data_IF_553778861782
#
_entry.id   IF_553778861782
#
_cell.length_a   1.000
_cell.length_b   1.000
_cell.length_c   1.000
_cell.angle_alpha   90.00
_cell.angle_beta   90.00
_cell.angle_gamma   90.00
#
_symmetry.space_group_name_H-M   'P 1'
#
loop_
_entity.id
_entity.type
_entity.pdbx_description
1 polymer ?
#
# COMPACT_ATOMS: atom_id res chain seq x y z
N UNK A 1 22.18 -2.53 21.71
CA UNK A 1 21.67 -3.95 20.45
C UNK A 1 21.07 -2.84 19.52
N UNK A 2 21.46 -2.70 18.38
CA UNK A 2 20.75 -2.33 17.05
C UNK A 2 20.00 -3.57 16.37
N UNK A 3 18.90 -3.51 16.33
CA UNK A 3 17.90 -4.35 15.84
C UNK A 3 18.18 -4.70 14.01
N UNK A 4 18.51 -5.36 13.46
CA UNK A 4 19.34 -5.30 12.24
C UNK A 4 17.56 -5.71 11.53
N UNK A 5 16.69 -6.51 12.05
CA UNK A 5 15.28 -7.06 11.58
C UNK A 5 14.29 -6.65 12.66
N UNK A 6 12.98 -6.63 12.23
CA UNK A 6 12.12 -6.55 13.07
C UNK A 6 11.82 -8.30 13.56
N UNK A 7 11.11 -8.54 14.53
CA UNK A 7 10.69 -9.57 14.94
C UNK A 7 10.02 -10.58 14.04
N UNK A 8 10.51 -11.53 13.76
CA UNK A 8 10.06 -12.74 12.73
C UNK A 8 10.37 -12.40 11.66
N UNK A 9 11.31 -11.27 11.36
CA UNK A 9 12.45 -11.13 10.15
C UNK A 9 13.73 -11.83 9.84
N UNK A 10 14.00 -12.32 10.82
CA UNK A 10 15.44 -12.70 10.80
C UNK A 10 15.64 -13.66 9.82
N UNK A 11 15.17 -14.27 9.45
CA UNK A 11 15.50 -15.35 8.15
C UNK A 11 14.84 -15.41 6.53
N UNK A 12 15.16 -14.98 5.73
CA UNK A 12 15.14 -14.83 4.30
C UNK A 12 13.95 -15.65 4.45
N UNK A 13 12.54 -15.20 3.59
CA UNK A 13 10.97 -15.29 3.73
C UNK A 13 10.88 -15.01 1.93
N UNK A 14 10.46 -16.52 1.32
CA UNK A 14 10.22 -16.05 0.28
C UNK A 14 8.94 -15.97 0.48
N UNK A 15 7.77 -15.02 -0.57
CA UNK A 15 6.70 -14.78 -0.15
C UNK A 15 5.57 -15.36 -2.31
N UNK A 16 5.33 -16.10 -2.06
CA UNK A 16 4.87 -16.69 -3.22
C UNK A 16 3.45 -16.48 -3.22
N UNK A 17 2.98 -15.49 -4.94
CA UNK A 17 1.95 -14.65 -5.19
C UNK A 17 0.50 -15.66 -4.79
N UNK A 18 0.58 -16.96 -4.45
CA UNK A 18 -0.81 -17.41 -3.81
C UNK A 18 -0.36 -17.52 -2.32
N UNK A 19 0.56 -17.17 -1.68
CA UNK A 19 0.25 -17.30 0.06
C UNK A 19 -0.21 -15.75 0.42
N UNK A 20 -0.44 -14.57 -0.75
CA UNK A 20 -0.58 -13.20 -0.29
C UNK A 20 -2.23 -13.53 0.26
N UNK A 21 -2.21 -13.51 1.68
CA UNK A 21 -3.73 -12.99 2.31
C UNK A 21 -4.08 -11.46 2.01
N UNK A 22 -4.73 -11.18 1.07
CA UNK A 22 -5.77 -10.50 0.94
C UNK A 22 -7.02 -10.30 1.59
N UNK A 23 -7.26 -9.15 2.15
CA UNK A 23 -8.53 -9.27 3.29
C UNK A 23 -8.92 -7.69 2.97
N UNK A 24 -10.21 -7.08 2.94
CA UNK A 24 -10.59 -5.47 3.60
C UNK A 24 -9.78 -5.15 5.08
N UNK A 25 -9.75 -3.80 4.43
CA UNK A 25 -9.52 -3.21 5.71
C UNK A 25 -9.74 -2.05 5.91
N UNK A 26 -9.85 -1.90 6.92
CA UNK A 26 -11.41 -0.67 7.49
C UNK A 26 -10.83 1.13 6.96
N UNK A 27 -9.55 1.36 6.42
CA UNK A 27 -8.97 2.51 6.51
C UNK A 27 -9.52 2.82 4.57
N UNK A 28 -9.79 1.44 3.79
CA UNK A 28 -10.28 1.50 2.97
C UNK A 28 -11.45 1.41 2.34
N UNK A 29 -12.08 1.67 1.51
CA UNK A 29 -13.42 1.37 0.97
C UNK A 29 -13.80 -0.57 0.54
N UNK A 30 -14.82 -0.69 1.17
CA UNK A 30 -15.28 -2.26 1.03
C UNK A 30 -14.89 -3.20 0.06
N UNK A 31 -14.08 -2.88 -1.11
CA UNK A 31 -13.88 -3.54 -2.20
C UNK A 31 -12.79 -3.77 -2.74
N UNK A 32 -11.86 -2.72 -1.71
CA UNK A 32 -10.16 -2.90 -1.98
C UNK A 32 -10.05 -4.04 -0.52
N UNK A 33 -8.89 -4.20 -1.62
CA UNK A 33 -7.78 -5.77 -0.37
C UNK A 33 -6.57 -5.30 -0.41
N UNK A 34 -6.08 -5.23 1.10
CA UNK A 34 -4.77 -4.82 0.93
C UNK A 34 -4.38 -6.74 1.68
N UNK A 35 -3.20 -6.86 1.42
CA UNK A 35 -2.19 -7.71 1.92
C UNK A 35 -0.79 -7.11 2.86
N UNK A 36 -0.49 -7.39 4.06
CA UNK A 36 0.73 -7.06 4.44
C UNK A 36 1.76 -8.24 4.19
N UNK A 37 2.55 -7.84 3.57
CA UNK A 37 3.73 -8.39 3.09
C UNK A 37 5.09 -8.79 4.31
N UNK A 38 5.40 -7.43 4.70
CA UNK A 38 6.53 -7.19 6.03
C UNK A 38 6.04 -6.32 6.59
N UNK A 39 6.54 -6.53 7.85
CA UNK A 39 6.73 -5.49 8.93
C UNK A 39 5.10 -5.72 9.43
N UNK A 40 4.58 -4.51 10.01
CA UNK A 40 3.50 -4.08 10.60
C UNK A 40 2.93 -2.58 10.27
N UNK A 41 1.96 -2.29 9.31
CA UNK A 41 1.69 -0.67 9.22
C UNK A 41 1.43 -0.34 10.29
N UNK A 42 0.57 -0.36 11.15
CA UNK A 42 0.66 0.09 12.62
C UNK A 42 1.50 0.31 13.37
N UNK A 43 2.99 -0.49 13.44
CA UNK A 43 3.99 -0.20 14.48
C UNK A 43 4.58 0.81 13.94
N UNK A 44 6.07 1.25 14.52
CA UNK A 44 6.60 1.85 14.51
C UNK A 44 8.21 0.95 12.81
N UNK A 45 8.63 1.84 12.04
CA UNK A 45 9.93 0.95 10.93
C UNK A 45 9.25 0.25 9.78
N UNK A 46 9.61 -0.02 8.90
CA UNK A 46 9.37 -0.09 7.50
C UNK A 46 8.50 -1.46 7.97
N UNK A 47 7.50 -1.29 6.35
CA UNK A 47 6.38 -2.22 6.23
C UNK A 47 6.48 -2.26 5.18
N UNK A 48 5.94 -3.02 4.56
CA UNK A 48 5.43 -3.35 2.69
C UNK A 48 3.85 -3.91 2.93
N UNK A 49 3.02 -3.21 2.47
CA UNK A 49 2.08 -3.60 2.14
C UNK A 49 1.64 -3.65 0.29
N UNK A 50 0.54 -4.64 -0.04
CA UNK A 50 0.04 -4.85 -1.25
C UNK A 50 -1.75 -4.42 -1.38
N UNK A 51 -2.01 -3.48 -2.37
CA UNK A 51 -3.20 -2.86 -2.65
C UNK A 51 -3.60 -3.38 -3.74
N UNK A 52 -4.95 -3.85 -3.48
CA UNK A 52 -5.73 -3.99 -4.77
C UNK A 52 -7.36 -3.64 -4.91
N UNK A 53 -7.10 -2.54 -5.97
CA UNK A 53 -8.61 -1.98 -6.34
C UNK A 53 -9.09 -2.03 -7.31
N UNK A 54 -10.76 -2.16 -7.25
CA UNK A 54 -11.19 -2.06 -8.04
C UNK A 54 -11.04 -0.77 -9.30
N UNK A 55 -11.14 -0.91 -10.34
CA UNK A 55 -11.07 0.35 -11.47
C UNK A 55 -12.44 1.38 -10.87
N UNK A 56 -11.92 2.88 -11.13
CA UNK A 56 -12.72 3.58 -10.10
C UNK A 56 -12.76 4.38 -8.70
N UNK A 57 -11.85 3.00 -7.75
CA UNK A 57 -11.70 3.45 -6.92
C UNK A 57 -11.14 4.80 -6.55
N UNK A 58 -11.96 5.59 -5.20
CA UNK A 58 -11.60 6.38 -5.02
C UNK A 58 -11.13 6.39 -3.32
N UNK A 59 -9.77 7.12 -2.78
CA UNK A 59 -9.81 7.60 -2.23
C UNK A 59 -9.66 8.78 -1.40
N UNK A 60 -10.13 9.70 -0.96
CA UNK A 60 -11.08 10.80 -0.62
C UNK A 60 -9.18 11.24 0.24
N UNK A 61 -8.94 12.56 0.49
CA UNK A 61 -8.09 13.48 0.70
C UNK A 61 -7.47 12.96 2.09
N UNK A 62 -7.02 12.40 2.77
CA UNK A 62 -5.87 11.66 3.96
C UNK A 62 -4.66 11.82 4.11
N UNK A 63 -3.80 11.79 5.33
CA UNK A 63 -2.54 11.65 5.96
C UNK A 63 -1.97 10.64 6.32
N UNK A 64 -0.34 10.90 6.27
CA UNK A 64 0.41 9.77 6.62
C UNK A 64 1.35 10.18 7.73
N UNK A 65 1.49 9.73 8.65
CA UNK A 65 2.41 10.18 9.63
C UNK A 65 4.41 10.02 8.96
N UNK A 66 4.01 8.73 8.12
CA UNK A 66 5.13 8.76 7.12
C UNK A 66 5.40 9.01 5.89
N UNK A 67 6.29 8.97 5.54
CA UNK A 67 6.88 8.75 3.80
C UNK A 67 6.21 7.56 3.41
N UNK A 68 5.87 7.34 1.65
CA UNK A 68 5.64 6.38 1.45
C UNK A 68 6.13 6.29 -0.08
N UNK A 69 6.62 5.09 -0.16
CA UNK A 69 7.08 4.41 -1.63
C UNK A 69 5.97 4.03 -2.16
N UNK A 70 5.26 4.35 -3.52
CA UNK A 70 4.27 3.38 -4.50
C UNK A 70 5.32 2.78 -5.58
N UNK A 71 4.79 1.70 -5.79
CA UNK A 71 5.13 0.86 -6.86
C UNK A 71 3.71 0.27 -7.83
N UNK A 72 3.39 0.60 -8.82
CA UNK A 72 2.03 0.79 -9.40
C UNK A 72 2.59 -1.09 -10.22
N UNK A 73 2.07 -2.08 -10.11
CA UNK A 73 1.99 -3.18 -10.30
C UNK A 73 1.68 -3.21 -11.42
N UNK A 74 0.04 -3.18 -12.26
CA UNK A 74 -0.53 -3.03 -12.54
C UNK A 74 -1.36 -2.00 -12.94
N UNK A 75 -2.46 -1.74 -13.97
CA UNK A 75 -2.96 -0.72 -14.36
C UNK A 75 -2.76 0.96 -14.10
N UNK A 76 -3.65 1.79 -13.70
CA UNK A 76 -3.63 2.99 -13.36
C UNK A 76 -3.82 3.71 -11.99
N UNK A 77 -2.60 4.03 -11.50
CA UNK A 77 -3.13 5.02 -10.20
C UNK A 77 -2.97 6.45 -10.26
N UNK A 78 -3.54 7.21 -9.93
CA UNK A 78 -4.01 8.55 -9.39
C UNK A 78 -3.37 8.79 -8.63
N UNK A 79 -2.17 10.11 -7.84
CA UNK A 79 -2.19 10.30 -6.94
C UNK A 79 -2.34 12.05 -7.16
N UNK A 80 -3.37 12.22 -6.01
CA UNK A 80 -3.25 13.79 -5.55
C UNK A 80 -2.53 14.65 -4.13
N UNK A 81 -1.92 15.49 -4.48
CA UNK A 81 -1.51 16.46 -2.90
C UNK A 81 -2.33 17.38 -2.73
N UNK A 82 -2.46 17.45 -0.89
CA UNK A 82 -3.34 18.36 -0.89
C UNK A 82 -4.72 17.85 0.07
N UNK A 83 -5.29 19.15 0.85
CA UNK A 83 -6.58 18.89 1.48
C UNK A 83 -7.48 18.35 0.93
N UNK A 84 -8.04 18.81 -0.21
CA UNK A 84 -8.85 18.88 -0.93
C UNK A 84 -9.15 18.09 -2.57
N UNK A 85 -9.94 17.22 -2.77
CA UNK A 85 -10.06 16.33 -4.01
C UNK A 85 -10.18 17.71 -4.94
N UNK A 86 -8.66 17.13 -6.03
CA UNK A 86 -8.75 17.92 -7.75
C UNK A 86 -8.55 16.91 -8.23
N UNK A 87 -9.49 16.17 -9.26
CA UNK A 87 -9.56 15.13 -10.23
C UNK A 87 -8.35 15.69 -11.21
N UNK A 88 -8.39 17.07 -11.46
CA UNK A 88 -6.99 17.64 -12.46
C UNK A 88 -5.81 17.86 -12.25
N UNK A 89 -5.56 17.92 -11.24
CA UNK A 89 -4.48 17.91 -10.66
C UNK A 89 -3.95 16.37 -9.58
N UNK A 90 -4.48 15.21 -10.39
CA UNK A 90 -3.80 14.32 -9.84
C UNK A 90 -2.80 13.39 -11.07
N UNK A 91 -1.79 13.22 -10.67
CA UNK A 91 -0.91 12.89 -11.00
C UNK A 91 -0.90 11.46 -11.77
N UNK A 92 -1.15 10.71 -12.78
CA UNK A 92 -1.13 9.54 -13.17
C UNK A 92 0.37 8.63 -13.30
N UNK A 93 0.58 7.19 -12.51
CA UNK A 93 1.57 6.15 -12.29
C UNK A 93 0.96 5.10 -13.59
N UNK A 94 1.05 4.20 -14.29
CA UNK A 94 0.79 3.49 -14.64
C UNK A 94 1.82 2.50 -15.37
N UNK A 95 1.37 1.11 -15.08
CA UNK A 95 2.05 -0.09 -15.77
C UNK A 95 1.28 -1.02 -16.69
N UNK A 96 2.07 -0.52 -17.61
CA UNK A 96 1.41 -1.89 -18.38
C UNK A 96 1.64 -3.36 -18.10
N UNK A 97 1.36 -4.56 -18.27
CA UNK A 97 1.69 -6.19 -18.06
C UNK A 97 1.41 -6.65 -19.57
#
# INVERSE_FOLDING_TARGET
MVRMHQPGQAIFRSILPEDIDWRPFPAFPPAVRLAVIVGNPSASGPYVIRVKAPGGTKLMPHRHPEDRIYTVMSGVFYIGLGDEFDGDRCRHFHREV
#
